data_IF_175077395024
#
_entry.id   IF_175077395024
#
_cell.length_a   1.000
_cell.length_b   1.000
_cell.length_c   1.000
_cell.angle_alpha   90.00
_cell.angle_beta   90.00
_cell.angle_gamma   90.00
#
_symmetry.space_group_name_H-M   'P 1'
#
loop_
_entity.id
_entity.type
_entity.pdbx_description
1 polymer ?
#
# COMPACT_ATOMS: atom_id res chain seq x y z
N UNK A 1 53.94 17.58 53.64
CA UNK A 1 53.05 18.41 53.15
C UNK A 1 53.13 18.21 51.51
N UNK A 2 52.02 18.48 51.13
CA UNK A 2 50.99 18.39 50.13
C UNK A 2 51.61 17.19 49.09
N UNK A 3 50.75 16.25 48.85
CA UNK A 3 49.91 16.06 48.24
C UNK A 3 49.07 16.85 46.76
N UNK A 4 49.46 15.41 46.09
CA UNK A 4 49.69 15.11 44.92
C UNK A 4 48.23 14.33 44.66
N UNK A 5 46.87 15.20 43.93
CA UNK A 5 45.66 14.63 43.54
C UNK A 5 46.39 14.77 41.71
N UNK A 6 45.89 13.55 41.37
CA UNK A 6 46.01 13.29 40.01
C UNK A 6 44.77 12.38 39.68
N UNK A 7 43.53 12.79 39.17
CA UNK A 7 42.25 12.34 38.79
C UNK A 7 42.45 11.25 37.51
N UNK A 8 42.43 10.02 37.89
CA UNK A 8 41.88 9.08 36.83
C UNK A 8 40.56 9.85 35.94
N UNK A 9 40.89 10.13 34.77
CA UNK A 9 39.92 10.23 33.73
C UNK A 9 39.57 8.83 33.02
N UNK A 10 38.25 8.30 33.30
CA UNK A 10 38.10 7.32 32.83
C UNK A 10 37.51 7.24 31.37
N UNK A 11 38.19 6.90 30.12
CA UNK A 11 37.96 6.81 28.87
C UNK A 11 36.86 5.72 28.72
N UNK A 12 35.52 6.14 28.97
CA UNK A 12 34.27 5.24 28.74
C UNK A 12 34.36 5.91 27.01
N UNK A 13 35.12 4.48 26.20
CA UNK A 13 35.13 4.30 24.80
C UNK A 13 33.78 3.74 24.56
N UNK A 14 32.31 5.03 23.98
CA UNK A 14 31.36 4.69 23.39
C UNK A 14 31.22 3.78 22.33
N UNK A 15 31.64 2.65 21.97
CA UNK A 15 31.32 1.94 21.01
C UNK A 15 29.95 2.53 20.39
N UNK A 16 29.83 3.27 19.48
CA UNK A 16 28.52 3.40 18.99
C UNK A 16 28.40 2.53 17.71
N UNK A 17 27.66 1.58 17.84
CA UNK A 17 27.45 0.48 16.76
C UNK A 17 26.45 1.27 15.80
N UNK A 18 27.42 2.14 14.85
CA UNK A 18 26.41 2.17 13.45
C UNK A 18 25.94 1.14 12.96
N UNK A 19 24.88 0.64 13.25
CA UNK A 19 24.07 -0.51 12.17
C UNK A 19 23.86 -0.02 10.81
N UNK A 20 24.74 -0.23 10.68
CA UNK A 20 24.55 0.07 8.29
C UNK A 20 23.32 -0.97 8.09
N UNK A 21 22.25 -0.33 7.92
CA UNK A 21 20.98 -0.96 7.36
C UNK A 21 21.53 -1.46 5.59
N UNK A 22 22.27 -2.42 5.88
CA UNK A 22 22.39 -3.45 4.78
C UNK A 22 21.44 -2.98 3.71
N UNK A 23 21.65 -2.61 2.53
CA UNK A 23 20.75 -2.55 1.51
C UNK A 23 20.21 -3.93 0.87
N UNK A 24 19.35 -4.46 1.85
CA UNK A 24 18.56 -5.96 0.98
C UNK A 24 18.31 -5.53 -0.54
N UNK A 25 19.01 -5.69 -1.31
CA UNK A 25 18.48 -6.19 -2.88
C UNK A 25 17.28 -6.92 -2.06
N UNK A 26 16.22 -7.19 -2.86
CA UNK A 26 15.48 -8.08 -3.35
C UNK A 26 16.03 -9.39 -3.57
N UNK A 27 16.15 -10.19 -3.05
CA UNK A 27 17.43 -11.58 -3.70
C UNK A 27 16.04 -12.62 -3.41
N UNK A 28 14.49 -12.36 -3.72
CA UNK A 28 13.62 -12.81 -3.44
C UNK A 28 12.75 -14.20 -4.03
N UNK A 29 13.02 -15.27 -3.91
CA UNK A 29 11.87 -16.54 -4.40
C UNK A 29 11.03 -16.58 -3.80
N UNK A 30 10.21 -16.26 -4.04
CA UNK A 30 8.84 -16.72 -3.54
C UNK A 30 8.79 -16.66 -1.51
N UNK A 31 9.24 -15.12 -1.29
CA UNK A 31 9.19 -15.36 0.29
C UNK A 31 8.37 -15.70 1.24
N UNK A 32 6.98 -15.49 0.73
CA UNK A 32 6.02 -15.96 1.45
C UNK A 32 5.86 -17.36 1.95
N UNK A 33 7.14 -18.41 1.18
CA UNK A 33 7.18 -19.46 1.84
C UNK A 33 8.09 -19.82 3.19
N UNK A 34 8.63 -18.95 3.50
CA UNK A 34 9.34 -18.68 4.81
C UNK A 34 8.58 -18.42 5.83
N UNK A 35 8.75 -19.40 6.66
CA UNK A 35 7.83 -19.10 7.92
C UNK A 35 7.95 -17.97 9.18
N UNK A 36 9.25 -17.45 8.57
CA UNK A 36 9.66 -16.12 9.51
C UNK A 36 8.97 -14.84 8.96
N UNK A 37 8.45 -14.97 7.39
CA UNK A 37 8.40 -13.45 7.12
C UNK A 37 6.66 -13.68 7.62
N UNK A 38 6.13 -12.26 7.56
CA UNK A 38 4.95 -12.38 8.10
C UNK A 38 3.77 -11.94 6.79
N UNK A 39 2.92 -12.70 7.21
CA UNK A 39 1.58 -12.22 5.91
C UNK A 39 0.99 -11.72 6.34
N UNK A 40 0.05 -10.51 5.49
CA UNK A 40 -0.86 -8.89 5.36
C UNK A 40 -1.95 -9.72 4.70
N UNK A 41 -3.06 -9.53 4.83
CA UNK A 41 -4.18 -9.55 3.88
C UNK A 41 -5.20 -8.55 3.90
N UNK A 42 -5.23 -8.17 2.66
CA UNK A 42 -6.07 -6.91 2.35
C UNK A 42 -7.14 -7.73 1.70
N UNK A 43 -8.42 -6.34 1.78
CA UNK A 43 -9.72 -6.90 1.51
C UNK A 43 -10.19 -5.63 1.31
N UNK A 44 -11.77 -5.43 0.24
CA UNK A 44 -12.25 -4.77 0.19
C UNK A 44 -13.33 -5.03 0.68
N UNK A 45 -15.55 -4.32 0.47
CA UNK A 45 -16.41 -4.69 1.11
C UNK A 45 -16.96 -5.54 0.76
N UNK A 46 -16.58 -6.29 -0.42
CA UNK A 46 -17.07 -7.64 -0.81
C UNK A 46 -16.39 -8.90 -0.59
N UNK A 47 -15.94 -8.99 -0.27
CA UNK A 47 -14.59 -10.21 0.40
C UNK A 47 -15.45 -10.86 1.58
N UNK A 48 -15.55 -12.04 1.18
CA UNK A 48 -16.34 -12.62 2.72
C UNK A 48 -14.75 -13.17 3.52
N UNK A 49 -15.49 -13.38 5.13
CA UNK A 49 -13.83 -13.57 5.81
C UNK A 49 -14.81 -14.08 7.27
N UNK A 50 -14.00 -15.44 6.94
CA UNK A 50 -14.36 -16.43 8.60
C UNK A 50 -13.10 -15.80 9.20
N UNK A 51 -13.48 -15.16 10.35
CA UNK A 51 -12.73 -14.62 11.03
C UNK A 51 -11.60 -15.68 11.92
N UNK A 52 -12.95 -16.58 12.23
CA UNK A 52 -12.31 -17.80 13.70
C UNK A 52 -11.31 -18.54 12.69
N UNK A 53 -11.40 -18.60 11.46
CA UNK A 53 -10.85 -19.34 10.74
C UNK A 53 -8.92 -19.15 10.13
N UNK A 54 -9.78 -17.32 9.77
CA UNK A 54 -8.13 -16.66 9.59
C UNK A 54 -7.74 -16.26 10.74
N UNK A 55 -7.44 -16.20 11.81
CA UNK A 55 -7.03 -15.91 13.02
C UNK A 55 -5.82 -17.58 13.12
N UNK A 56 -6.24 -18.28 12.83
CA UNK A 56 -5.27 -19.76 12.97
C UNK A 56 -4.28 -19.52 12.31
N UNK A 57 -4.26 -18.91 11.48
CA UNK A 57 -2.89 -18.81 10.51
C UNK A 57 -2.21 -16.91 10.85
N UNK A 58 -1.69 -18.15 12.07
CA UNK A 58 -0.60 -16.92 12.80
C UNK A 58 0.57 -16.46 12.26
N UNK A 59 0.95 -16.68 11.03
CA UNK A 59 2.06 -16.05 10.01
C UNK A 59 1.15 -14.58 9.71
N UNK A 60 -0.39 -14.45 9.54
CA UNK A 60 -0.81 -13.38 9.51
C UNK A 60 -1.07 -12.22 10.47
N UNK A 61 0.00 -11.39 9.97
CA UNK A 61 0.20 -10.26 11.28
C UNK A 61 -0.49 -8.65 11.17
N UNK A 62 -1.09 -8.45 10.03
CA UNK A 62 -1.72 -7.51 9.75
C UNK A 62 -2.99 -7.68 8.78
N UNK A 63 -4.02 -6.52 9.14
CA UNK A 63 -5.10 -6.39 8.26
C UNK A 63 -4.83 -5.43 7.16
N UNK A 64 -5.46 -5.12 5.98
CA UNK A 64 -5.33 -3.94 5.41
C UNK A 64 -7.10 -3.69 4.78
N UNK A 65 -7.38 -2.65 4.75
CA UNK A 65 -8.95 -2.64 4.01
C UNK A 65 -8.96 -1.21 3.56
N UNK A 66 -10.21 -1.13 2.50
CA UNK A 66 -10.51 -0.68 1.30
C UNK A 66 -11.29 0.08 2.37
N UNK A 67 -10.98 1.66 2.66
CA UNK A 67 -11.19 2.64 3.26
C UNK A 67 -12.40 3.60 2.31
N UNK A 68 -11.77 4.05 1.43
CA UNK A 68 -12.30 4.85 0.17
C UNK A 68 -11.57 4.71 -0.88
N UNK A 69 -12.68 5.11 -2.16
CA UNK A 69 -12.44 4.82 -3.53
C UNK A 69 -13.07 6.28 -3.85
N UNK A 70 -12.11 7.34 -4.68
CA UNK A 70 -12.69 8.54 -5.10
C UNK A 70 -13.09 9.59 -4.34
N UNK A 71 -13.97 10.57 -4.79
CA UNK A 71 -14.76 11.28 -3.64
C UNK A 71 -15.92 10.56 -3.17
N UNK A 72 -16.42 11.44 -2.11
CA UNK A 72 -17.70 10.60 -1.21
C UNK A 72 -18.75 10.54 -1.94
N UNK A 73 -19.89 9.67 -1.63
CA UNK A 73 -21.35 9.73 -1.68
C UNK A 73 -21.85 10.85 -1.29
N UNK A 74 -22.70 11.18 -2.32
CA UNK A 74 -23.55 12.55 -2.03
C UNK A 74 -24.87 12.04 -1.35
N UNK A 75 -24.95 12.37 -0.06
CA UNK A 75 -26.10 11.85 1.20
C UNK A 75 -27.42 12.81 0.54
N UNK A 76 -27.10 13.87 0.30
CA UNK A 76 -28.35 14.50 -0.07
C UNK A 76 -29.41 14.19 -1.27
N UNK A 77 -28.21 13.97 -2.20
CA UNK A 77 -28.58 12.93 -4.12
C UNK A 77 -29.24 14.83 -4.24
N UNK A 78 -28.81 15.76 -3.81
CA UNK A 78 -29.37 17.30 -4.58
C UNK A 78 -28.00 17.46 -5.10
N UNK A 79 -27.61 18.28 -6.36
CA UNK A 79 -26.86 19.22 -7.59
C UNK A 79 -26.09 17.40 -7.97
N UNK A 80 -24.84 17.69 -7.87
CA UNK A 80 -24.13 16.60 -8.90
C UNK A 80 -24.00 15.15 -8.14
N UNK A 81 -23.84 14.35 -8.69
CA UNK A 81 -23.76 12.94 -7.92
C UNK A 81 -23.54 12.16 -8.72
N UNK A 82 -22.79 10.90 -8.60
CA UNK A 82 -22.20 9.57 -9.70
C UNK A 82 -24.04 8.57 -10.06
N UNK A 83 -24.99 8.75 -9.40
CA UNK A 83 -26.09 8.18 -9.80
C UNK A 83 -26.28 8.78 -11.08
N UNK A 84 -27.95 8.00 -11.86
CA UNK A 84 -27.98 8.28 -12.83
C UNK A 84 -29.41 9.27 -12.63
N UNK A 85 -30.29 8.70 -10.98
CA UNK A 85 -31.04 9.12 -11.16
C UNK A 85 -30.71 9.44 -9.61
N UNK A 86 -32.14 10.13 -8.73
CA UNK A 86 -31.92 10.04 -7.40
C UNK A 86 -31.85 8.82 -6.55
N UNK A 87 -33.02 7.76 -7.27
CA UNK A 87 -32.98 6.26 -6.68
C UNK A 87 -31.73 6.19 -6.62
N UNK A 88 -31.13 6.22 -7.72
CA UNK A 88 -29.83 5.22 -7.64
C UNK A 88 -28.55 6.02 -6.81
N UNK A 89 -28.68 7.13 -6.89
CA UNK A 89 -27.85 8.26 -5.65
C UNK A 89 -27.73 7.13 -4.48
N UNK A 90 -29.21 7.42 -4.10
CA UNK A 90 -29.68 7.36 -2.65
C UNK A 90 -29.18 5.27 -2.69
N UNK A 91 -29.09 4.77 -3.20
CA UNK A 91 -28.90 2.94 -3.11
C UNK A 91 -27.06 3.19 -3.38
N UNK A 92 -26.15 4.10 -3.82
CA UNK A 92 -24.78 4.40 -3.80
C UNK A 92 -24.94 4.68 -2.46
N UNK A 93 -25.26 5.84 -1.86
CA UNK A 93 -24.93 6.16 -0.63
C UNK A 93 -25.14 5.00 0.57
N UNK A 94 -26.39 4.49 0.52
CA UNK A 94 -26.73 3.29 1.45
C UNK A 94 -25.82 2.38 1.47
N UNK A 95 -25.39 1.89 -0.03
CA UNK A 95 -24.21 0.81 -0.26
C UNK A 95 -22.54 1.63 0.82
N UNK A 96 -22.37 2.78 0.44
CA UNK A 96 -21.05 3.55 0.70
C UNK A 96 -21.44 3.76 2.91
N UNK A 97 -22.75 3.54 2.88
CA UNK A 97 -22.89 3.79 4.50
C UNK A 97 -22.54 2.53 5.18
N UNK A 98 -23.38 1.39 4.50
CA UNK A 98 -22.97 0.18 4.95
C UNK A 98 -21.04 -0.45 4.93
N UNK A 99 -20.56 -0.45 3.57
CA UNK A 99 -19.26 -0.42 3.62
C UNK A 99 -18.60 0.27 5.01
N UNK A 100 -18.94 1.26 5.29
CA UNK A 100 -17.94 2.05 6.52
C UNK A 100 -17.96 1.54 8.04
N UNK A 101 -19.59 0.97 8.02
CA UNK A 101 -20.08 -0.44 9.24
C UNK A 101 -19.39 -0.95 9.28
N UNK A 102 -18.88 -1.53 8.29
CA UNK A 102 -18.32 -2.97 7.61
C UNK A 102 -16.76 -3.09 7.86
N UNK A 103 -16.20 -1.81 7.34
CA UNK A 103 -14.90 -1.36 7.76
C UNK A 103 -14.28 -1.49 9.33
N UNK A 104 -15.32 0.02 10.12
CA UNK A 104 -15.07 -0.17 11.35
C UNK A 104 -15.29 -1.42 12.35
N UNK A 105 -16.13 -2.57 11.65
CA UNK A 105 -16.32 -3.82 12.23
C UNK A 105 -14.59 -4.81 11.76
N UNK A 106 -14.15 -4.63 10.76
CA UNK A 106 -13.32 -5.25 11.19
C UNK A 106 -11.78 -4.38 11.30
N UNK A 107 -11.91 -3.43 11.68
CA UNK A 107 -10.84 -3.07 12.26
C UNK A 107 -10.54 -3.40 14.01
N UNK A 108 -12.25 -3.19 14.35
CA UNK A 108 -12.09 -3.63 15.62
C UNK A 108 -12.04 -5.17 15.77
N UNK A 109 -12.42 -6.38 15.08
CA UNK A 109 -11.99 -7.88 15.21
C UNK A 109 -11.00 -8.20 14.78
N UNK A 110 -9.92 -6.97 13.97
CA UNK A 110 -8.32 -6.91 13.90
C UNK A 110 -7.48 -6.99 14.88
N UNK A 111 -8.18 -5.48 15.43
CA UNK A 111 -7.27 -5.05 16.63
C UNK A 111 -7.26 -6.14 18.07
N UNK A 112 -8.35 -6.32 18.12
CA UNK A 112 -9.11 -7.27 19.18
C UNK A 112 -8.08 -8.37 19.33
N UNK A 113 -7.66 -9.18 17.79
CA UNK A 113 -7.11 -10.67 18.02
C UNK A 113 -5.58 -10.07 17.50
N UNK A 114 -5.04 -8.82 18.10
CA UNK A 114 -3.44 -8.70 17.73
C UNK A 114 -3.15 -8.45 16.26
N UNK A 115 -4.18 -8.41 15.63
CA UNK A 115 -3.10 -7.71 14.01
C UNK A 115 -2.91 -6.45 14.12
N UNK A 116 -2.06 -5.76 13.10
CA UNK A 116 -1.76 -4.61 12.81
C UNK A 116 -3.04 -3.69 11.84
N UNK A 117 -3.77 -2.77 11.73
CA UNK A 117 -4.67 -2.18 11.21
C UNK A 117 -3.85 -1.69 9.90
N UNK A 118 -4.13 -1.32 9.10
CA UNK A 118 -4.52 -0.35 7.95
C UNK A 118 -5.25 0.00 7.05
N UNK A 119 -5.09 0.91 6.23
CA UNK A 119 -6.86 1.51 5.64
C UNK A 119 -5.84 2.04 4.01
N UNK A 120 -6.59 2.12 3.23
CA UNK A 120 -6.57 2.22 1.82
C UNK A 120 -7.19 3.31 0.93
N UNK A 121 -6.91 4.05 0.23
CA UNK A 121 -7.46 4.92 -0.65
C UNK A 121 -7.05 4.61 -2.21
N UNK A 122 -8.21 4.37 -2.85
CA UNK A 122 -8.15 3.98 -4.41
C UNK A 122 -8.42 5.61 -5.16
N UNK A 123 -6.89 5.94 -5.76
CA UNK A 123 -7.00 7.32 -5.92
C UNK A 123 -8.09 7.92 -7.43
N UNK A 124 -8.91 8.43 -7.69
CA UNK A 124 -9.60 8.60 -8.80
C UNK A 124 -9.40 9.76 -9.48
N UNK A 125 -10.23 10.10 -10.77
CA UNK A 125 -9.75 11.53 -11.51
C UNK A 125 -10.40 11.95 -10.52
N UNK A 126 -10.27 13.53 -10.35
CA UNK A 126 -10.97 14.76 -9.42
C UNK A 126 -10.25 15.14 -8.45
N UNK A 127 -10.69 16.25 -7.40
CA UNK A 127 -9.41 16.99 -6.64
C UNK A 127 -9.41 16.12 -5.26
N UNK A 128 -7.71 16.56 -5.47
CA UNK A 128 -6.82 15.46 -4.78
C UNK A 128 -6.91 15.56 -3.29
N UNK A 129 -7.26 17.34 -2.86
CA UNK A 129 -7.02 17.23 -1.21
C UNK A 129 -8.57 16.89 -1.44
N UNK A 130 -9.22 16.75 -1.47
CA UNK A 130 -10.94 16.52 -1.34
C UNK A 130 -10.99 14.82 -0.83
N UNK A 131 -10.09 14.23 -2.39
CA UNK A 131 -10.02 12.46 -1.74
C UNK A 131 -9.09 12.45 -0.51
N UNK A 132 -8.44 13.51 -0.23
CA UNK A 132 -7.45 12.80 0.48
C UNK A 132 -8.38 13.15 2.44
N UNK A 133 -9.04 14.56 2.16
CA UNK A 133 -10.18 14.53 3.33
C UNK A 133 -10.94 13.79 3.32
N UNK A 134 -11.55 12.93 2.66
CA UNK A 134 -12.18 11.64 2.30
C UNK A 134 -11.83 10.77 3.03
N UNK A 135 -10.70 10.05 2.46
CA UNK A 135 -9.96 9.07 3.02
C UNK A 135 -10.04 9.71 4.54
N UNK A 136 -9.20 10.65 5.29
CA UNK A 136 -8.87 10.69 6.60
C UNK A 136 -10.09 10.83 7.42
N UNK A 137 -11.63 11.21 6.65
CA UNK A 137 -12.96 11.33 7.49
C UNK A 137 -13.21 9.66 7.27
N UNK A 138 -13.30 9.12 6.78
CA UNK A 138 -13.45 7.38 6.65
C UNK A 138 -12.78 6.63 7.44
N UNK A 139 -11.28 6.65 6.86
CA UNK A 139 -10.69 5.76 7.70
C UNK A 139 -10.32 6.02 9.19
N UNK A 140 -10.57 7.28 9.48
CA UNK A 140 -10.04 7.80 11.09
C UNK A 140 -8.61 7.08 11.34
N UNK A 141 -7.46 7.12 11.16
CA UNK A 141 -6.64 6.43 11.65
C UNK A 141 -5.78 7.03 12.82
N UNK A 142 -6.06 6.04 13.44
CA UNK A 142 -4.46 6.15 14.91
C UNK A 142 -3.02 6.42 14.27
N UNK A 143 -2.43 6.59 15.76
CA UNK A 143 -1.31 7.50 15.30
C UNK A 143 -0.17 5.53 15.01
N UNK A 144 -0.89 4.61 14.73
CA UNK A 144 -0.14 3.05 14.71
C UNK A 144 -0.72 2.54 13.37
N UNK A 145 -1.62 3.53 12.78
CA UNK A 145 -2.15 2.51 11.14
C UNK A 145 -1.33 2.87 10.45
N UNK A 146 -1.58 1.73 9.01
CA UNK A 146 -0.96 2.12 7.90
C UNK A 146 -2.10 3.20 7.05
N UNK A 147 -1.66 4.24 6.27
CA UNK A 147 -2.36 4.23 5.36
C UNK A 147 -1.61 4.22 4.07
N UNK A 148 -2.56 4.34 3.18
CA UNK A 148 -1.95 3.65 1.70
C UNK A 148 -2.86 4.61 1.19
N UNK A 149 -1.85 4.61 -0.16
CA UNK A 149 -2.41 5.72 -1.83
C UNK A 149 -2.36 4.31 -2.58
N UNK A 150 -3.23 3.95 -3.09
CA UNK A 150 -3.92 2.88 -4.11
C UNK A 150 -3.66 3.36 -5.34
N UNK A 151 -2.87 3.43 -6.22
CA UNK A 151 -2.80 3.87 -8.10
C UNK A 151 -2.09 2.77 -8.51
N UNK A 152 -3.20 2.49 -9.52
CA UNK A 152 -2.69 1.03 -10.53
C UNK A 152 -2.36 1.58 -11.60
N UNK A 153 -2.62 2.98 -12.30
CA UNK A 153 -2.39 3.18 -13.59
C UNK A 153 -2.60 4.63 -13.38
N UNK A 154 -2.02 5.35 -14.94
CA UNK A 154 -1.80 6.37 -15.13
C UNK A 154 -2.76 7.10 -16.39
N UNK A 155 -3.77 5.98 -16.84
CA UNK A 155 -4.93 6.82 -17.29
C UNK A 155 -6.08 7.92 -16.51
N UNK A 156 -5.68 9.10 -17.16
CA UNK A 156 -6.42 10.24 -16.73
C UNK A 156 -7.93 9.68 -16.27
N UNK A 157 -8.51 8.89 -17.03
CA UNK A 157 -10.17 9.19 -17.07
C UNK A 157 -10.62 7.92 -16.16
N UNK A 158 -9.36 7.14 -15.60
CA UNK A 158 -9.67 5.85 -14.64
C UNK A 158 -8.63 6.13 -13.33
N UNK A 159 -7.74 7.01 -13.23
CA UNK A 159 -7.12 7.46 -11.94
C UNK A 159 -6.66 8.45 -11.43
N UNK A 160 -6.53 8.86 -10.48
CA UNK A 160 -5.56 10.24 -10.18
C UNK A 160 -4.43 10.25 -10.61
N UNK A 161 -4.25 11.29 -10.95
CA UNK A 161 -2.42 12.01 -11.92
C UNK A 161 -1.69 11.44 -10.87
N UNK A 162 -0.17 11.27 -11.59
CA UNK A 162 0.64 11.41 -10.13
C UNK A 162 0.90 12.64 -9.43
N UNK A 163 1.09 13.84 -10.31
CA UNK A 163 0.83 14.79 -9.82
C UNK A 163 -0.27 15.60 -8.53
N UNK A 164 -1.39 15.40 -9.02
CA UNK A 164 -2.64 14.85 -8.03
C UNK A 164 -2.02 14.17 -6.85
N UNK A 165 -1.84 12.52 -6.99
CA UNK A 165 -1.23 11.83 -5.88
C UNK A 165 -0.16 12.70 -4.98
N UNK A 166 0.53 13.42 -5.78
CA UNK A 166 1.95 14.40 -5.00
C UNK A 166 1.04 14.88 -3.88
N UNK A 167 -0.06 15.99 -4.36
CA UNK A 167 -0.80 16.53 -3.53
C UNK A 167 -1.40 16.20 -2.42
N UNK A 168 -1.85 14.83 -3.22
CA UNK A 168 -3.29 13.86 -1.77
C UNK A 168 -2.14 13.54 -0.96
N UNK A 169 -0.57 12.54 -0.83
CA UNK A 169 -0.22 12.16 0.21
C UNK A 169 0.36 13.48 1.10
N UNK A 170 0.63 14.69 0.18
CA UNK A 170 1.04 16.04 0.96
C UNK A 170 0.48 16.37 2.08
N UNK A 171 -0.91 16.16 1.72
CA UNK A 171 -2.22 16.93 2.19
C UNK A 171 -2.58 15.80 3.28
N UNK A 172 -2.41 14.61 3.28
CA UNK A 172 -2.21 13.20 4.18
C UNK A 172 -1.28 13.84 5.12
N UNK A 173 -0.01 13.85 5.04
CA UNK A 173 1.07 14.00 5.82
C UNK A 173 0.70 15.97 6.55
N UNK A 174 0.40 16.32 6.21
CA UNK A 174 0.37 17.88 6.71
C UNK A 174 -1.31 17.75 8.06
N UNK A 175 -2.19 17.10 7.73
CA UNK A 175 -3.27 16.35 8.67
C UNK A 175 -2.47 15.28 9.21
N UNK A 176 -1.49 14.59 9.41
CA UNK A 176 -1.30 13.01 10.56
C UNK A 176 0.04 13.41 10.94
N UNK A 177 0.95 13.80 10.19
CA UNK A 177 2.46 13.78 10.37
C UNK A 177 3.32 13.01 9.59
N UNK A 178 2.51 11.91 9.13
CA UNK A 178 3.11 10.50 8.25
C UNK A 178 2.40 10.79 7.39
N UNK A 179 3.45 10.25 5.81
CA UNK A 179 3.15 9.85 5.33
C UNK A 179 2.63 9.10 4.64
N UNK A 180 1.83 8.85 3.82
CA UNK A 180 0.61 7.24 3.23
C UNK A 180 2.30 6.39 2.52
N UNK A 181 2.05 4.67 2.72
CA UNK A 181 2.65 4.58 1.29
C UNK A 181 1.93 4.31 0.27
N UNK A 182 2.80 4.01 -0.61
CA UNK A 182 2.08 3.85 -1.93
C UNK A 182 1.77 2.31 -2.90
N UNK A 183 0.82 1.89 -2.45
CA UNK A 183 0.35 0.82 -3.36
C UNK A 183 0.02 1.08 -5.08
N UNK A 184 1.12 0.18 -5.70
CA UNK A 184 1.01 0.41 -7.11
C UNK A 184 1.78 -1.10 -7.79
N UNK A 185 1.45 -1.35 -9.29
CA UNK A 185 1.23 -2.34 -9.48
C UNK A 185 2.77 -1.91 -10.11
N UNK A 186 3.30 -3.15 -11.05
CA UNK A 186 4.92 -3.32 -11.58
C UNK A 186 4.95 -2.25 -13.06
N UNK A 187 4.12 -1.85 -13.38
CA UNK A 187 4.13 -0.53 -14.82
C UNK A 187 3.97 0.58 -14.47
N UNK A 188 3.55 1.05 -13.55
CA UNK A 188 3.10 2.29 -12.83
C UNK A 188 4.31 3.07 -12.29
N UNK A 189 4.88 1.39 -11.25
CA UNK A 189 6.25 1.53 -10.71
C UNK A 189 6.88 2.04 -11.50
N UNK A 190 7.49 1.33 -12.65
CA UNK A 190 8.10 1.73 -13.48
C UNK A 190 8.21 3.25 -13.77
N UNK A 191 6.88 3.56 -13.89
CA UNK A 191 7.12 4.58 -14.62
C UNK A 191 7.54 5.50 -13.58
N UNK A 192 6.75 5.59 -12.26
CA UNK A 192 7.34 6.58 -11.18
C UNK A 192 8.67 6.59 -11.33
N UNK A 193 9.54 5.26 -11.23
CA UNK A 193 10.74 5.16 -11.08
C UNK A 193 11.59 5.71 -12.10
N UNK A 194 11.35 6.32 -13.31
CA UNK A 194 11.82 6.45 -14.37
C UNK A 194 11.63 8.08 -14.25
N UNK A 195 10.45 8.58 -14.11
CA UNK A 195 10.11 9.82 -14.21
C UNK A 195 10.19 10.56 -12.60
N UNK A 196 10.93 9.79 -11.56
CA UNK A 196 11.22 10.08 -10.38
C UNK A 196 11.84 11.50 -9.75
N UNK A 197 12.18 12.15 -10.64
CA UNK A 197 12.33 13.49 -10.49
C UNK A 197 11.14 14.24 -10.99
N UNK A 198 10.33 14.33 -11.47
CA UNK A 198 8.86 15.27 -11.89
C UNK A 198 7.92 14.34 -10.59
N UNK A 199 8.27 13.17 -10.19
CA UNK A 199 7.98 12.40 -8.85
C UNK A 199 8.33 12.15 -7.86
N UNK A 200 9.04 13.32 -7.35
CA UNK A 200 9.43 13.27 -5.83
C UNK A 200 9.23 12.63 -5.01
N UNK A 201 8.27 13.08 -4.50
CA UNK A 201 7.36 12.34 -3.21
C UNK A 201 7.00 11.08 -3.52
N UNK A 202 6.42 10.80 -4.17
CA UNK A 202 5.71 9.27 -4.88
C UNK A 202 7.40 8.34 -4.85
N UNK A 203 7.84 8.50 -5.62
CA UNK A 203 9.26 7.94 -5.97
C UNK A 203 9.98 7.90 -4.88
N UNK A 204 9.44 8.35 -3.16
CA UNK A 204 10.36 8.23 -1.90
C UNK A 204 9.38 7.23 -1.23
N UNK A 205 8.13 7.35 -1.41
CA UNK A 205 7.45 6.24 -0.38
C UNK A 205 7.18 5.28 -0.79
N UNK A 206 7.30 4.46 0.62
CA UNK A 206 7.79 3.05 0.77
C UNK A 206 6.80 1.94 -0.17
N UNK A 207 7.21 1.24 -0.83
CA UNK A 207 6.68 0.67 -1.58
C UNK A 207 5.45 -0.45 -1.35
N UNK A 208 4.17 -0.57 -1.16
CA UNK A 208 3.31 -2.03 -1.56
C UNK A 208 3.33 -2.20 -2.69
N UNK A 209 4.44 -3.09 -3.42
CA UNK A 209 4.12 -3.25 -4.66
C UNK A 209 3.12 -4.88 -5.03
N UNK A 210 2.77 -4.38 -6.30
CA UNK A 210 1.69 -6.15 -6.49
C UNK A 210 2.52 -6.33 -7.83
N UNK A 211 2.63 -7.59 -7.71
CA UNK A 211 3.22 -8.46 -8.50
C UNK A 211 3.43 -10.06 -8.56
N UNK A 212 2.45 -10.64 -9.38
CA UNK A 212 1.99 -12.30 -9.72
C UNK A 212 2.97 -13.03 -10.07
N UNK A 213 4.06 -12.77 -9.57
CA UNK A 213 5.13 -14.32 -9.83
C UNK A 213 5.81 -14.71 -8.66
N UNK A 214 6.43 -15.97 -8.92
CA UNK A 214 7.09 -16.28 -7.79
C UNK A 214 8.92 -15.35 -7.88
N UNK A 215 8.98 -14.96 -8.22
CA UNK A 215 10.48 -14.22 -8.72
C UNK A 215 10.43 -12.97 -8.66
N UNK A 216 11.22 -11.91 -8.52
CA UNK A 216 11.56 -10.38 -8.55
C UNK A 216 13.11 -9.59 -9.01
N UNK A 217 14.04 -10.96 -8.06
CA UNK A 217 15.17 -10.78 -8.21
C UNK A 217 15.98 -9.67 -8.79
N UNK A 218 14.99 -9.37 -10.38
CA UNK A 218 15.77 -8.42 -11.33
C UNK A 218 14.65 -7.36 -11.53
N UNK A 219 14.11 -7.01 -10.10
CA UNK A 219 12.97 -6.21 -10.21
C UNK A 219 13.70 -4.87 -9.47
N UNK A 220 14.49 -5.07 -8.55
CA UNK A 220 15.15 -3.92 -7.42
C UNK A 220 16.57 -3.93 -7.72
N UNK A 221 17.13 -2.90 -7.75
CA UNK A 221 16.56 -1.73 -7.40
C UNK A 221 16.07 -1.06 -8.44
N UNK A 222 14.52 -0.23 -8.13
CA UNK A 222 13.83 0.12 -8.81
C UNK A 222 14.21 1.90 -8.73
N UNK A 223 14.61 2.59 -9.51
CA UNK A 223 14.27 4.03 -9.10
C UNK A 223 15.17 4.18 -7.77
N UNK A 224 14.09 5.02 -6.32
CA UNK A 224 15.18 5.33 -5.19
C UNK A 224 14.42 4.12 -4.55
N UNK A 225 13.62 2.62 -5.28
CA UNK A 225 13.20 2.06 -4.19
C UNK A 225 14.49 0.82 -3.86
N UNK A 226 15.03 0.05 -3.14
CA UNK A 226 15.68 -0.72 -3.00
C UNK A 226 15.35 -2.31 -2.65
N UNK A 227 13.97 -1.69 -2.23
CA UNK A 227 13.07 -3.28 -1.86
C UNK A 227 11.89 -2.45 -1.64
N UNK A 228 11.11 -3.57 -1.53
CA UNK A 228 9.60 -3.58 -1.25
C UNK A 228 9.11 -3.40 0.14
N UNK A 229 8.36 -2.24 0.69
CA UNK A 229 7.90 -3.10 2.13
C UNK A 229 6.70 -4.25 2.12
N UNK A 230 5.70 -4.16 1.36
CA UNK A 230 4.78 -5.11 1.38
C UNK A 230 5.12 -5.81 -0.26
N UNK A 231 4.98 -6.65 -0.66
CA UNK A 231 4.54 -7.65 -1.67
C UNK A 231 2.85 -8.03 -2.10
N UNK A 232 2.57 -7.87 -2.88
CA UNK A 232 1.06 -8.61 -3.23
C UNK A 232 1.87 -9.45 -4.02
N UNK A 233 1.62 -10.77 -3.38
CA UNK A 233 2.02 -12.14 -4.27
C UNK A 233 0.87 -12.77 -5.21
N UNK A 234 -0.50 -12.57 -4.12
CA UNK A 234 -1.26 -13.76 -4.61
C UNK A 234 -2.64 -12.64 -4.88
N UNK A 235 -3.12 -13.01 -5.76
CA UNK A 235 -4.64 -12.34 -5.96
C UNK A 235 -5.60 -13.32 -6.81
N UNK A 236 -6.80 -12.69 -6.33
CA UNK A 236 -7.83 -13.66 -7.64
C UNK A 236 -7.03 -14.37 -9.18
N UNK A 237 -6.58 -13.70 -9.53
CA UNK A 237 -5.32 -13.22 -10.96
C UNK A 237 -5.01 -14.40 -10.65
N UNK A 238 -4.41 -15.24 -9.87
CA UNK A 238 -3.21 -16.16 -9.76
C UNK A 238 -3.82 -17.36 -8.43
N UNK A 239 -4.95 -16.68 -8.15
CA UNK A 239 -5.12 -18.03 -6.92
C UNK A 239 -6.37 -18.99 -7.13
N UNK A 240 -6.44 -19.67 -7.77
CA UNK A 240 -7.90 -20.78 -7.96
C UNK A 240 -8.33 -22.00 -7.28
N UNK A 241 -9.22 -22.40 -7.17
CA UNK A 241 -9.42 -23.97 -6.74
C UNK A 241 -8.43 -24.46 -6.70
N UNK A 242 -7.37 -24.68 -7.83
CA UNK A 242 -6.29 -25.76 -8.13
C UNK A 242 -4.99 -25.06 -7.64
N UNK A 243 -4.86 -23.99 -8.57
CA UNK A 243 -3.61 -23.10 -7.84
C UNK A 243 -3.52 -22.33 -7.26
N UNK A 244 -2.86 -22.09 -6.23
CA UNK A 244 -2.84 -20.72 -5.78
C UNK A 244 -1.79 -20.43 -4.87
N UNK A 245 -0.93 -19.21 -4.91
CA UNK A 245 0.49 -18.91 -4.00
C UNK A 245 0.79 -19.08 -2.29
N UNK A 246 -0.76 -19.18 -1.89
CA UNK A 246 -0.92 -19.14 -0.67
C UNK A 246 -2.57 -19.12 -0.53
N UNK A 247 -3.08 -20.00 0.34
CA UNK A 247 -4.38 -19.93 0.89
C UNK A 247 -4.41 -19.55 2.47
N UNK A 248 -4.89 -18.29 2.64
CA UNK A 248 -5.41 -18.03 4.26
C UNK A 248 -6.47 -18.66 4.32
N UNK A 249 -6.55 -19.32 5.54
CA UNK A 249 -7.78 -20.28 6.11
C UNK A 249 -9.11 -19.23 5.97
N UNK A 250 -10.35 -18.83 6.25
CA UNK A 250 -11.39 -18.51 6.30
C UNK A 250 -11.50 -17.39 4.74
N UNK A 251 -11.00 -17.45 4.08
CA UNK A 251 -11.11 -16.63 2.94
C UNK A 251 -11.43 -17.46 1.32
N UNK A 252 -11.85 -16.74 0.66
CA UNK A 252 -12.13 -17.11 -0.88
C UNK A 252 -10.56 -17.04 -1.58
N UNK A 253 -11.03 -17.55 -2.89
CA UNK A 253 -10.02 -17.51 -3.62
C UNK A 253 -9.29 -16.03 -4.20
N UNK A 254 -10.32 -14.86 -3.95
CA UNK A 254 -10.56 -13.70 -4.49
C UNK A 254 -9.53 -12.66 -3.07
N UNK A 255 -9.60 -13.24 -2.36
CA UNK A 255 -8.47 -12.20 -1.20
C UNK A 255 -7.05 -12.72 -1.83
N UNK A 256 -6.68 -11.05 -1.17
CA UNK A 256 -5.51 -10.55 -1.48
C UNK A 256 -4.58 -10.72 -0.38
N UNK A 257 -3.21 -11.35 -0.90
CA UNK A 257 -2.01 -11.66 0.33
C UNK A 257 -0.74 -11.39 -0.08
N UNK A 258 -0.11 -10.91 1.01
CA UNK A 258 0.89 -10.27 0.73
C UNK A 258 1.96 -10.45 1.68
N UNK A 259 3.37 -10.47 1.55
CA UNK A 259 4.10 -10.66 2.04
C UNK A 259 5.29 -9.40 2.44
N UNK A 260 5.60 -9.45 4.02
CA UNK A 260 6.92 -8.54 4.36
C UNK A 260 7.70 -9.69 4.99
N UNK A 261 9.21 -8.94 3.93
CA UNK A 261 10.66 -9.72 4.30
C UNK A 261 11.10 -9.50 5.47
N UNK A 262 9.94 -9.88 6.01
CA UNK A 262 10.70 -9.56 8.01
C UNK A 262 9.88 -10.39 8.69
N UNK A 263 9.93 -10.30 10.09
CA UNK A 263 9.22 -11.13 11.05
C UNK A 263 7.76 -10.08 11.50
N UNK A 264 7.15 -10.74 12.50
CA UNK A 264 5.96 -10.35 13.07
C UNK A 264 6.15 -8.67 13.29
N UNK A 265 6.88 -8.96 14.40
CA UNK A 265 7.40 -8.29 15.46
C UNK A 265 8.45 -6.59 14.93
N UNK A 266 9.19 -7.42 13.89
CA UNK A 266 9.96 -6.35 13.03
C UNK A 266 8.71 -5.58 12.21
N UNK A 267 7.94 -6.23 11.67
CA UNK A 267 6.63 -5.71 11.13
C UNK A 267 6.11 -4.52 11.95
N UNK A 268 5.99 -4.95 12.91
CA UNK A 268 4.74 -4.20 14.09
C UNK A 268 5.70 -2.91 13.92
N UNK A 269 7.40 -2.75 14.34
CA UNK A 269 7.66 -1.70 14.88
C UNK A 269 7.84 -0.77 13.02
N UNK A 270 7.95 -1.49 12.38
CA UNK A 270 8.47 -0.54 10.65
C UNK A 270 6.67 -0.27 10.31
N UNK A 271 5.65 -0.66 10.88
CA UNK A 271 3.78 -0.57 10.54
C UNK A 271 3.46 0.96 10.63
N UNK A 272 3.70 1.50 11.60
CA UNK A 272 3.61 2.93 11.35
C UNK A 272 4.27 4.15 11.02
N UNK A 273 5.01 3.30 9.84
CA UNK A 273 6.00 4.59 8.85
C UNK A 273 5.44 5.66 8.01
N UNK A 274 6.16 6.56 8.00
CA UNK A 274 5.55 7.64 7.16
C UNK A 274 6.41 8.59 6.55
N UNK A 275 7.94 8.60 6.58
CA UNK A 275 9.02 8.92 6.02
C UNK A 275 9.28 8.46 4.71
N UNK A 276 9.63 9.64 4.04
CA UNK A 276 10.42 9.52 2.64
C UNK A 276 11.51 8.54 2.81
N UNK A 277 11.96 7.38 1.91
CA UNK A 277 13.02 6.98 2.02
C UNK A 277 14.03 7.52 0.83
N UNK A 278 15.40 7.54 1.06
CA UNK A 278 16.38 8.03 0.48
C UNK A 278 16.58 8.30 -0.82
N UNK A 279 17.09 9.04 -1.88
CA UNK A 279 17.11 8.83 -2.96
C UNK A 279 18.67 8.10 -3.08
N UNK A 280 18.10 7.46 -4.45
CA UNK A 280 19.10 6.32 -5.00
C UNK A 280 20.43 7.13 -5.66
N UNK A 281 21.42 6.90 -5.54
CA UNK A 281 22.74 7.77 -6.39
C UNK A 281 24.10 7.16 -6.69
N UNK A 282 24.08 6.62 -7.96
CA UNK A 282 23.60 7.90 -8.71
C UNK A 282 22.29 7.34 -9.68
N UNK A 283 22.22 8.19 -10.58
CA UNK A 283 20.66 7.94 -11.21
C UNK A 283 20.70 6.38 -11.84
N UNK A 284 19.94 5.55 -11.18
CA UNK A 284 20.32 4.02 -12.05
C UNK A 284 19.65 4.33 -13.50
N UNK A 285 20.66 4.17 -14.71
CA UNK A 285 19.90 3.99 -15.81
C UNK A 285 18.79 3.73 -16.52
N UNK A 286 17.44 3.91 -15.96
CA UNK A 286 15.77 3.77 -16.34
C UNK A 286 15.60 3.67 -17.91
N UNK A 287 16.34 4.16 -18.69
CA UNK A 287 16.80 4.76 -20.21
C UNK A 287 15.55 3.69 -20.95
N UNK A 288 15.72 2.64 -20.83
CA UNK A 288 14.68 1.38 -21.42
C UNK A 288 13.48 1.84 -21.08
N UNK A 289 13.28 1.76 -19.56
CA UNK A 289 11.92 2.36 -19.69
C UNK A 289 11.57 3.88 -19.68
N UNK A 290 11.93 4.76 -19.93
CA UNK A 290 12.09 6.06 -20.79
C UNK A 290 11.70 5.85 -21.90
N UNK A 291 12.00 4.92 -22.75
CA UNK A 291 12.02 4.10 -24.30
C UNK A 291 11.03 3.98 -24.49
N UNK A 292 10.70 3.21 -23.37
CA UNK A 292 8.93 1.87 -23.53
C UNK A 292 8.04 2.69 -23.62
N UNK A 293 8.41 3.80 -22.82
CA UNK A 293 7.02 5.18 -22.34
C UNK A 293 7.20 6.06 -23.33
N UNK A 294 8.41 6.52 -24.04
CA UNK A 294 8.30 7.50 -24.90
C UNK A 294 8.18 7.45 -26.14
N UNK A 295 8.23 6.37 -26.70
CA UNK A 295 7.80 5.88 -28.10
C UNK A 295 6.68 5.18 -28.60
N UNK A 296 5.45 4.71 -27.68
CA UNK A 296 4.35 4.39 -27.87
C UNK A 296 3.56 6.29 -27.45
N UNK A 297 2.52 6.00 -28.28
CA UNK A 297 1.30 6.45 -27.05
C UNK A 297 0.58 5.61 -26.55
N UNK A 298 0.76 5.76 -25.12
CA UNK A 298 0.19 4.29 -24.37
C UNK A 298 -1.52 4.30 -24.93
N UNK A 299 -1.67 3.50 -25.59
CA UNK A 299 -2.54 2.78 -26.02
C UNK A 299 -3.00 1.78 -24.74
N UNK A 300 -3.94 2.39 -24.17
CA UNK A 300 -5.25 2.10 -23.09
C UNK A 300 -4.84 0.49 -23.44
N UNK A 301 -3.68 -0.21 -22.45
CA UNK A 301 -4.11 -1.54 -22.42
C UNK A 301 -5.31 -2.12 -22.83
N UNK A 302 -5.24 -3.29 -24.00
CA UNK A 302 -6.20 -3.87 -24.53
C UNK A 302 -6.69 -4.70 -23.49
N UNK A 303 -8.02 -4.35 -23.29
CA UNK A 303 -8.64 -4.38 -21.80
C UNK A 303 -8.45 -6.03 -21.39
N UNK A 304 -7.54 -6.38 -21.16
CA UNK A 304 -7.20 -7.65 -20.44
C UNK A 304 -8.37 -7.63 -19.29
N UNK A 305 -9.50 -8.70 -19.88
CA UNK A 305 -10.23 -8.63 -18.51
C UNK A 305 -9.86 -9.48 -17.21
N UNK A 306 -9.06 -9.06 -16.78
CA UNK A 306 -8.44 -8.87 -15.46
C UNK A 306 -8.74 -7.22 -14.61
N UNK A 307 -10.25 -7.03 -14.18
CA UNK A 307 -10.36 -6.17 -13.31
C UNK A 307 -9.96 -6.88 -11.90
N UNK A 308 -8.72 -6.19 -11.40
CA UNK A 308 -8.03 -6.32 -10.05
C UNK A 308 -9.23 -6.30 -8.94
N UNK A 309 -9.29 -7.33 -7.91
CA UNK A 309 -10.71 -7.44 -6.90
C UNK A 309 -10.81 -6.45 -6.52
N UNK A 310 -10.36 -4.92 -6.71
CA UNK A 310 -11.02 -3.74 -6.03
C UNK A 310 -12.06 -2.73 -6.21
N UNK A 311 -12.21 -3.30 -7.75
CA UNK A 311 -13.01 -2.42 -8.30
C UNK A 311 -14.48 -3.61 -8.82
N UNK A 312 -15.67 -3.34 -9.01
CA UNK A 312 -17.10 -3.89 -9.74
C UNK A 312 -16.39 -3.85 -10.94
N UNK A 313 -16.90 -5.47 -11.52
CA UNK A 313 -16.79 -5.19 -13.13
C UNK A 313 -18.09 -4.75 -13.21
N UNK A 314 -18.09 -3.20 -14.18
CA UNK A 314 -18.98 -2.67 -14.52
C UNK A 314 -20.03 -3.34 -15.74
N UNK A 315 -21.16 -3.73 -15.01
CA UNK A 315 -21.95 -4.44 -16.33
C UNK A 315 -22.24 -3.09 -16.94
N UNK A 316 -21.94 -3.31 -18.47
CA UNK A 316 -22.67 -3.12 -19.92
C UNK A 316 -23.95 -3.35 -19.85
#
# INVERSE_FOLDING_TARGET
MKGLRTSILSCLCLLVFIAEAGGLFAADVSPWKSSNNALVVDAYEMNEIDWQALLKDERVAAFISKASDGLPESFSCQGEHRGDTFAHCKTMWRKYAVSRELYTSRRMIARQNGLLWGAYHVGRPGNPIDQANHFLDYATPDADDLMVLDIEGIDPDLFMSLEDAQIFVGHIRARTGRYPILYTNHDTARYIAAYRRDYSVLARLPLWYARYKPDIRKVFPLGNWQNYFLWQFSSASNCSKRRCPYRVPGTLTDIDVNVAAMSKEELRRAWPQGGLLHPAEPDPPLILAKIEFGSVPLEAPQLDRIVTSSISPGRR
#
